data_IF_068308394706
#
_entry.id   IF_068308394706
#
_cell.length_a   1.000
_cell.length_b   1.000
_cell.length_c   1.000
_cell.angle_alpha   90.00
_cell.angle_beta   90.00
_cell.angle_gamma   90.00
#
_symmetry.space_group_name_H-M   'P 1'
#
loop_
_entity.id
_entity.type
_entity.pdbx_description
1 polymer ?
#
# COMPACT_ATOMS: atom_id res chain seq x y z
N UNK A 1 -8.51 3.56 -21.70
CA UNK A 1 -8.77 2.61 -20.37
C UNK A 1 -8.66 1.54 -20.87
N UNK A 2 -7.52 0.67 -20.19
CA UNK A 2 -6.96 -0.51 -19.88
C UNK A 2 -8.37 -1.67 -19.15
N UNK A 3 -8.83 -2.73 -20.02
CA UNK A 3 -9.58 -3.75 -19.01
C UNK A 3 -9.19 -4.03 -18.02
N UNK A 4 -9.44 -4.88 -17.55
CA UNK A 4 -8.77 -5.96 -16.54
C UNK A 4 -7.81 -6.56 -17.27
N UNK A 5 -8.26 -7.22 -18.07
CA UNK A 5 -7.59 -8.53 -18.68
C UNK A 5 -6.38 -7.57 -19.19
N UNK A 6 -6.43 -6.42 -20.11
CA UNK A 6 -5.23 -5.69 -21.06
C UNK A 6 -4.33 -5.47 -20.07
N UNK A 7 -4.63 -5.06 -18.53
CA UNK A 7 -3.74 -4.78 -17.65
C UNK A 7 -3.32 -6.45 -16.92
N UNK A 8 -3.49 -6.86 -16.82
CA UNK A 8 -2.90 -8.16 -16.57
C UNK A 8 -1.95 -9.05 -17.30
N UNK A 9 -2.55 -8.85 -18.59
CA UNK A 9 -1.24 -9.33 -19.70
C UNK A 9 -0.05 -8.13 -19.57
N UNK A 10 -0.17 -6.87 -19.47
CA UNK A 10 0.63 -6.01 -19.91
C UNK A 10 1.66 -6.06 -18.48
N UNK A 11 1.07 -6.35 -17.13
CA UNK A 11 1.81 -6.45 -15.78
C UNK A 11 2.48 -7.73 -16.47
N UNK A 12 2.04 -9.29 -16.43
CA UNK A 12 3.09 -10.05 -16.59
C UNK A 12 4.07 -9.94 -18.20
N UNK A 13 4.10 -9.28 -19.19
CA UNK A 13 4.61 -9.14 -20.34
C UNK A 13 5.83 -8.40 -19.76
N UNK A 14 5.57 -7.17 -19.06
CA UNK A 14 6.53 -6.13 -18.34
C UNK A 14 7.50 -6.78 -17.47
N UNK A 15 7.07 -7.92 -16.91
CA UNK A 15 7.77 -8.77 -15.63
C UNK A 15 8.86 -9.46 -16.54
N UNK A 16 8.53 -9.83 -17.96
CA UNK A 16 8.98 -10.72 -18.75
C UNK A 16 10.07 -9.64 -19.57
N UNK A 17 10.37 -8.64 -18.89
CA UNK A 17 11.10 -7.42 -19.58
C UNK A 17 11.21 -6.97 -21.14
N UNK A 18 9.56 -7.15 -21.36
CA UNK A 18 9.09 -6.83 -22.74
C UNK A 18 8.59 -5.12 -22.97
N UNK A 19 10.05 -4.42 -23.28
CA UNK A 19 9.83 -2.84 -23.36
C UNK A 19 8.30 -2.66 -23.53
N UNK A 20 8.01 -3.07 -24.80
CA UNK A 20 6.89 -2.50 -25.24
C UNK A 20 5.49 -2.03 -24.17
N UNK A 21 5.84 -3.46 -23.30
CA UNK A 21 4.17 -3.25 -22.29
C UNK A 21 5.32 -2.60 -21.45
N UNK A 22 6.07 -2.61 -20.87
CA UNK A 22 6.47 -1.48 -19.92
C UNK A 22 6.14 0.18 -20.13
N UNK A 23 6.48 0.50 -21.43
CA UNK A 23 6.14 1.86 -21.86
C UNK A 23 4.51 1.83 -21.89
N UNK A 24 3.56 1.01 -22.37
CA UNK A 24 2.28 1.14 -22.32
C UNK A 24 1.68 1.19 -20.81
N UNK A 25 2.43 0.62 -19.80
CA UNK A 25 1.86 0.91 -18.18
C UNK A 25 2.39 2.38 -17.73
N UNK A 26 4.07 2.93 -18.57
CA UNK A 26 4.23 3.49 -17.88
C UNK A 26 3.47 4.77 -18.65
N UNK A 27 3.23 4.89 -19.85
CA UNK A 27 2.03 6.23 -20.17
C UNK A 27 0.55 6.11 -19.82
N UNK A 28 0.20 4.72 -19.70
CA UNK A 28 -0.66 4.61 -19.17
C UNK A 28 -1.49 5.37 -17.63
N UNK A 29 0.34 5.35 -16.77
CA UNK A 29 -0.01 5.64 -15.18
C UNK A 29 0.83 7.06 -15.17
N UNK A 30 1.13 7.51 -16.11
CA UNK A 30 2.04 8.66 -16.18
C UNK A 30 0.95 10.11 -14.94
N UNK A 31 0.07 10.49 -15.55
CA UNK A 31 -0.83 11.11 -14.32
C UNK A 31 -1.03 10.69 -13.24
N UNK A 32 -1.18 9.50 -12.47
CA UNK A 32 -0.98 9.35 -11.58
C UNK A 32 0.31 9.25 -10.58
N UNK A 33 1.49 8.93 -11.56
CA UNK A 33 2.78 9.05 -10.96
C UNK A 33 3.06 10.97 -11.09
N UNK A 34 2.86 11.20 -11.66
CA UNK A 34 3.36 12.88 -11.88
C UNK A 34 2.13 13.29 -10.62
N UNK A 35 0.57 13.05 -10.38
CA UNK A 35 0.10 13.67 -9.33
C UNK A 35 0.85 13.29 -8.13
N UNK A 36 1.32 12.04 -7.58
CA UNK A 36 1.60 11.55 -6.33
C UNK A 36 3.16 12.54 -6.25
N UNK A 37 3.84 12.45 -7.44
CA UNK A 37 4.92 13.51 -7.31
C UNK A 37 4.81 14.35 -6.92
N UNK A 38 4.32 15.26 -7.20
CA UNK A 38 4.07 16.67 -7.07
C UNK A 38 3.37 17.19 -5.75
N UNK A 39 2.91 16.29 -4.98
CA UNK A 39 2.73 16.53 -3.68
C UNK A 39 3.34 17.25 -2.72
N UNK A 40 2.87 18.91 -1.96
CA UNK A 40 3.30 19.14 -2.02
C UNK A 40 4.65 18.89 -0.57
N UNK A 41 4.27 18.08 0.50
CA UNK A 41 5.25 17.05 1.35
C UNK A 41 6.51 16.45 0.41
N UNK A 42 6.18 15.85 -0.69
CA UNK A 42 7.03 14.75 -1.38
C UNK A 42 7.91 15.79 -2.31
N UNK A 43 7.28 17.10 -2.61
CA UNK A 43 8.22 18.23 -3.41
C UNK A 43 8.79 18.65 -2.79
N UNK A 44 8.53 19.22 -1.58
CA UNK A 44 9.35 20.20 -0.95
C UNK A 44 10.63 19.13 0.09
N UNK A 45 10.63 17.91 0.15
CA UNK A 45 11.43 16.79 0.42
C UNK A 45 12.31 16.36 -0.49
N UNK A 46 11.79 16.23 -1.51
CA UNK A 46 12.91 15.56 -2.48
C UNK A 46 13.31 16.12 -3.96
N UNK A 47 12.75 17.85 -4.16
CA UNK A 47 12.47 18.60 -4.98
C UNK A 47 12.45 17.94 -6.38
N UNK A 48 13.58 18.09 -7.47
CA UNK A 48 13.38 17.60 -8.63
C UNK A 48 13.59 16.09 -8.89
N UNK A 49 13.96 15.40 -7.73
CA UNK A 49 14.00 13.75 -7.88
C UNK A 49 12.76 13.20 -7.21
N UNK A 50 11.57 14.06 -6.99
CA UNK A 50 10.40 13.32 -6.57
C UNK A 50 10.16 12.20 -7.86
N UNK A 51 9.77 13.26 -8.91
CA UNK A 51 9.27 12.58 -9.85
C UNK A 51 10.43 11.44 -10.76
N UNK A 52 12.04 11.13 -10.36
CA UNK A 52 12.62 10.23 -10.23
C UNK A 52 12.04 9.00 -10.07
N UNK A 53 12.25 9.40 -8.92
CA UNK A 53 11.86 8.68 -7.02
C UNK A 53 10.62 7.84 -7.30
N UNK A 54 9.32 8.43 -7.63
CA UNK A 54 8.19 8.09 -7.87
C UNK A 54 8.09 6.94 -9.54
N UNK A 55 8.80 7.33 -10.61
CA UNK A 55 9.33 5.97 -11.26
C UNK A 55 9.68 4.90 -10.95
N UNK A 56 10.46 5.15 -10.31
CA UNK A 56 11.75 4.10 -9.83
C UNK A 56 10.53 3.17 -9.14
N UNK A 57 9.65 3.58 -7.79
CA UNK A 57 9.21 2.83 -7.17
C UNK A 57 7.94 2.33 -7.95
N UNK A 58 7.62 3.27 -9.35
CA UNK A 58 6.05 2.29 -9.88
C UNK A 58 6.76 1.13 -10.53
N UNK A 59 8.05 1.54 -10.88
CA UNK A 59 8.69 0.00 -11.68
C UNK A 59 9.00 -0.84 -11.09
N UNK A 60 9.48 -0.98 -9.63
CA UNK A 60 9.65 -1.98 -8.72
C UNK A 60 8.09 -2.53 -8.55
N UNK A 61 7.30 -2.12 -8.07
CA UNK A 61 6.14 -1.93 -7.71
C UNK A 61 5.53 -3.81 -8.70
N UNK A 62 5.45 -2.99 -10.56
CA UNK A 62 5.33 -3.43 -11.36
C UNK A 62 5.81 -4.93 -11.84
N UNK A 63 7.41 -4.90 -11.12
CA UNK A 63 8.14 -5.96 -11.01
C UNK A 63 7.72 -7.56 -10.46
N UNK A 64 7.29 -6.69 -8.89
CA UNK A 64 7.19 -7.42 -7.97
C UNK A 64 5.92 -7.68 -7.73
N UNK A 65 4.94 -7.49 -8.76
CA UNK A 65 3.27 -7.34 -8.44
C UNK A 65 2.86 -9.03 -8.55
N UNK A 66 2.38 -9.55 -7.36
CA UNK A 66 2.23 -11.13 -8.06
C UNK A 66 0.62 -11.37 -7.64
N UNK A 67 -0.11 -10.47 -7.15
CA UNK A 67 -1.49 -10.33 -6.78
C UNK A 67 -2.28 -10.43 -8.00
N UNK A 68 -3.34 -11.30 -8.11
CA UNK A 68 -4.55 -11.71 -9.62
C UNK A 68 -6.14 -10.66 -8.87
N UNK A 69 -5.29 -9.35 -8.30
CA UNK A 69 -6.69 -8.91 -8.17
C UNK A 69 -6.24 -7.16 -9.48
N UNK A 70 -6.24 -7.66 -10.76
CA UNK A 70 -6.18 -6.40 -11.55
C UNK A 70 -6.93 -5.49 -11.92
N UNK A 71 -8.10 -5.67 -11.28
CA UNK A 71 -9.28 -4.32 -10.84
C UNK A 71 -8.78 -2.97 -10.36
N UNK A 72 -8.57 -3.73 -8.93
CA UNK A 72 -7.88 -2.62 -8.23
C UNK A 72 -6.53 -2.03 -7.94
N UNK A 73 -5.72 -2.72 -9.40
CA UNK A 73 -4.29 -2.49 -9.65
C UNK A 73 -4.13 -1.36 -9.82
N UNK A 74 -4.66 -0.19 -10.10
CA UNK A 74 -4.48 1.39 -10.12
C UNK A 74 -4.62 1.86 -8.65
N UNK A 75 -5.37 1.57 -8.01
CA UNK A 75 -5.51 2.04 -6.40
C UNK A 75 -4.51 1.51 -5.34
N UNK A 76 -3.84 -0.10 -5.71
CA UNK A 76 -3.06 -0.39 -5.05
C UNK A 76 -2.01 0.42 -5.61
N UNK A 77 -1.36 0.85 -6.92
CA UNK A 77 -0.52 1.66 -7.10
C UNK A 77 -0.33 2.60 -6.76
N UNK A 78 -1.62 3.04 -6.44
CA UNK A 78 -1.51 4.73 -6.29
C UNK A 78 -1.69 4.62 -4.11
N UNK A 79 -1.89 3.89 -3.51
CA UNK A 79 -1.37 3.58 -2.04
C UNK A 79 0.42 3.18 -1.96
N UNK A 80 0.64 2.43 -2.77
CA UNK A 80 1.97 1.68 -2.80
C UNK A 80 2.66 3.42 -2.57
N UNK A 81 2.58 3.31 -4.12
CA UNK A 81 3.55 5.07 -4.23
C UNK A 81 3.39 6.13 -2.90
N UNK A 82 2.44 6.42 -2.88
CA UNK A 82 1.99 7.37 -1.72
C UNK A 82 2.65 6.69 -0.42
N UNK A 83 3.28 5.65 0.17
CA UNK A 83 3.82 5.37 1.49
C UNK A 83 5.78 5.21 0.98
N UNK A 84 5.72 4.89 0.00
CA UNK A 84 7.02 4.44 -0.57
C UNK A 84 7.23 6.31 -0.36
N UNK A 85 6.79 7.29 -1.05
CA UNK A 85 7.17 8.43 -1.28
C UNK A 85 7.24 9.15 0.40
N UNK A 86 6.37 8.95 0.90
CA UNK A 86 6.44 9.53 2.48
C UNK A 86 7.27 8.52 3.51
N UNK A 87 7.65 7.63 3.08
CA UNK A 87 8.77 6.84 3.80
C UNK A 87 10.47 7.50 3.27
N UNK A 88 10.50 7.63 2.03
CA UNK A 88 11.43 8.41 1.76
C UNK A 88 11.66 9.77 2.22
N UNK A 89 10.53 10.67 2.17
CA UNK A 89 10.37 11.64 3.04
C UNK A 89 10.49 11.97 3.95
N UNK A 90 10.16 10.66 4.90
CA UNK A 90 10.92 10.68 6.45
C UNK A 90 12.36 10.51 6.47
N UNK A 91 13.13 9.41 5.53
CA UNK A 91 14.32 9.60 5.80
C UNK A 91 15.18 10.22 5.45
N UNK A 92 14.65 11.22 4.55
CA UNK A 92 15.64 12.25 4.17
C UNK A 92 15.39 13.38 4.98
N UNK A 93 14.21 13.57 6.18
CA UNK A 93 14.27 14.84 7.34
C UNK A 93 15.30 13.97 8.01
N UNK A 94 15.64 13.02 8.57
CA UNK A 94 16.20 11.75 9.45
C UNK A 94 17.54 11.97 8.96
N UNK A 95 17.64 12.29 7.48
CA UNK A 95 19.28 12.80 7.36
C UNK A 95 19.66 14.01 7.63
N UNK A 96 18.58 15.37 7.44
CA UNK A 96 18.91 16.37 7.99
C UNK A 96 18.85 16.86 9.29
N UNK A 97 18.20 15.95 10.11
CA UNK A 97 17.96 16.15 11.37
C UNK A 97 19.42 15.13 12.07
N UNK A 98 19.55 14.27 11.38
CA UNK A 98 20.87 13.60 12.02
C UNK A 98 22.73 14.23 11.85
N UNK A 99 22.55 15.21 10.54
CA UNK A 99 23.49 16.05 10.44
C UNK A 99 24.04 17.27 11.27
N UNK A 100 22.89 17.24 12.63
CA UNK A 100 22.96 17.88 13.52
C UNK A 100 23.70 17.55 14.63
N UNK A 101 23.45 15.66 14.86
CA UNK A 101 23.27 15.15 15.66
C UNK A 101 24.25 13.67 15.53
N UNK A 102 25.23 14.14 14.57
CA UNK A 102 26.35 12.89 13.88
C UNK A 102 27.13 12.40 15.01
N UNK A 103 26.77 11.51 15.65
CA UNK A 103 27.49 11.11 16.69
C UNK A 103 27.05 9.70 17.35
N UNK A 104 25.85 9.01 17.77
CA UNK A 104 25.27 8.65 18.35
C UNK A 104 24.28 7.42 18.18
N UNK A 105 23.34 7.29 16.72
CA UNK A 105 22.76 6.52 16.98
C UNK A 105 22.80 5.62 15.33
N UNK A 106 23.67 4.28 15.63
CA UNK A 106 23.85 3.79 14.40
C UNK A 106 23.74 2.30 14.88
N UNK A 107 22.63 2.37 14.86
CA UNK A 107 21.45 0.83 15.26
C UNK A 107 20.38 1.34 15.22
N UNK A 108 19.49 0.09 14.81
CA UNK A 108 17.84 0.32 14.57
C UNK A 108 16.85 0.88 13.58
N UNK A 109 17.10 0.84 12.23
CA UNK A 109 16.18 1.06 11.28
C UNK A 109 15.75 -0.60 10.57
N UNK A 110 15.37 -1.13 11.37
CA UNK A 110 14.62 -2.07 10.34
C UNK A 110 13.75 -1.64 9.16
N UNK A 111 14.38 -1.65 8.13
CA UNK A 111 13.46 -1.58 6.94
C UNK A 111 12.48 -2.90 7.16
N UNK A 112 10.77 -2.53 7.34
CA UNK A 112 10.55 -3.17 6.77
C UNK A 112 10.12 -3.49 5.48
N UNK A 113 10.48 -5.39 5.33
CA UNK A 113 10.31 -5.82 4.16
C UNK A 113 9.58 -5.24 3.30
N UNK A 114 9.27 -5.40 1.85
CA UNK A 114 8.37 -5.03 0.98
C UNK A 114 7.21 -5.56 0.96
N UNK A 115 7.84 -6.61 1.24
CA UNK A 115 6.57 -7.91 0.96
C UNK A 115 5.39 -7.62 2.44
N UNK A 116 6.03 -6.73 3.65
CA UNK A 116 4.80 -6.67 4.88
C UNK A 116 4.22 -5.07 4.32
N UNK A 117 4.80 -4.34 3.84
CA UNK A 117 4.09 -3.48 3.34
C UNK A 117 2.88 -3.45 2.28
N UNK A 118 3.21 -4.52 1.00
CA UNK A 118 2.81 -5.30 0.24
C UNK A 118 1.40 -6.02 0.45
N UNK A 119 1.52 -6.38 1.81
CA UNK A 119 0.71 -7.47 2.54
C UNK A 119 -0.08 -6.32 3.07
N UNK A 120 0.23 -5.13 3.83
CA UNK A 120 -0.53 -4.21 4.34
C UNK A 120 -1.54 -3.64 3.21
N UNK A 121 -1.09 -3.43 2.63
CA UNK A 121 -1.65 -2.25 1.18
C UNK A 121 -2.80 -3.38 0.74
N UNK A 122 -2.48 -4.67 0.40
CA UNK A 122 -3.50 -5.63 -0.32
C UNK A 122 -4.19 -6.23 1.21
N UNK A 123 -4.20 -6.55 2.13
CA UNK A 123 -5.06 -5.90 3.04
C UNK A 123 -5.96 -5.08 3.43
N UNK A 124 -5.75 -3.83 3.60
CA UNK A 124 -6.20 -2.76 3.53
C UNK A 124 -7.79 -2.62 2.55
N UNK A 125 -7.25 -2.95 0.97
CA UNK A 125 -7.83 -2.88 0.05
C UNK A 125 -9.24 -3.93 0.55
N UNK A 126 -8.23 -5.40 0.78
CA UNK A 126 -9.20 -6.67 1.21
C UNK A 126 -10.42 -5.96 2.08
N UNK A 127 -9.56 -5.47 2.83
CA UNK A 127 -10.75 -5.05 4.30
C UNK A 127 -11.81 -3.67 3.63
N UNK A 128 -11.43 -3.12 2.57
CA UNK A 128 -12.82 -2.04 2.39
C UNK A 128 -13.47 -3.51 1.57
N UNK A 129 -13.61 -4.56 0.93
CA UNK A 129 -14.21 -5.07 0.13
C UNK A 129 -15.57 -5.97 1.54
N UNK A 130 -14.96 -5.84 2.50
CA UNK A 130 -15.87 -6.40 3.70
C UNK A 130 -16.95 -6.10 3.95
N UNK A 131 -18.41 -6.67 4.33
CA UNK A 131 -19.51 -6.14 4.83
C UNK A 131 -19.00 -5.12 5.53
N UNK A 132 -20.50 -3.87 5.83
CA UNK A 132 -19.61 -2.41 6.73
C UNK A 132 -19.46 -2.84 8.01
N UNK A 133 -20.32 -3.74 8.88
CA UNK A 133 -20.10 -3.84 10.13
C UNK A 133 -18.48 -4.74 10.26
N UNK A 134 -18.21 -5.51 9.91
CA UNK A 134 -17.52 -6.29 9.31
C UNK A 134 -15.77 -5.71 9.38
N UNK A 135 -15.95 -4.70 8.17
CA UNK A 135 -14.80 -3.59 7.52
C UNK A 135 -14.68 -2.80 9.50
N UNK A 136 -15.67 -2.01 9.69
CA UNK A 136 -16.01 -1.30 10.98
C UNK A 136 -14.92 -1.68 12.56
N UNK A 137 -15.53 -3.23 12.29
CA UNK A 137 -14.65 -4.35 13.47
C UNK A 137 -13.19 -3.60 12.90
N UNK A 138 -12.93 -4.27 12.26
CA UNK A 138 -11.52 -4.39 11.76
C UNK A 138 -10.25 -3.17 11.37
N UNK A 139 -10.94 -2.30 10.76
CA UNK A 139 -10.74 -0.91 11.14
C UNK A 139 -10.50 -0.61 12.68
N UNK A 140 -11.06 -0.71 13.66
CA UNK A 140 -10.67 -0.82 15.06
C UNK A 140 -10.14 -1.26 15.76
N UNK A 141 -9.74 -2.50 15.17
CA UNK A 141 -8.79 -3.29 15.80
C UNK A 141 -7.38 -3.05 15.15
N UNK A 142 -7.60 -2.79 13.45
CA UNK A 142 -6.34 -2.58 13.48
C UNK A 142 -4.92 -0.86 13.43
N UNK A 143 -6.23 0.00 13.45
CA UNK A 143 -5.86 1.10 13.14
C UNK A 143 -5.81 1.71 14.86
N UNK A 144 -6.73 1.67 15.07
CA UNK A 144 -6.79 1.77 16.91
C UNK A 144 -6.92 1.14 17.70
N UNK A 145 -5.87 -0.42 17.26
CA UNK A 145 -5.33 -1.36 18.80
C UNK A 145 -6.69 -1.35 19.40
N UNK A 146 -7.63 -1.43 18.86
CA UNK A 146 -8.48 -2.01 20.38
C UNK A 146 -8.88 -2.92 20.21
N UNK A 147 -8.90 -3.69 21.58
CA UNK A 147 -9.45 -4.82 22.23
C UNK A 147 -11.14 -5.06 22.01
N UNK A 148 -11.80 -6.26 21.95
CA UNK A 148 -12.61 -6.71 21.49
C UNK A 148 -13.88 -6.47 22.36
N UNK A 149 -13.45 -5.88 23.62
CA UNK A 149 -14.95 -5.11 24.63
C UNK A 149 -14.95 -4.10 24.50
N UNK A 150 -13.28 -2.81 24.00
CA UNK A 150 -13.75 -1.76 23.49
C UNK A 150 -14.35 -1.62 22.03
N UNK A 151 -14.15 -2.80 21.16
CA UNK A 151 -15.03 -2.95 19.89
C UNK A 151 -16.69 -2.73 20.10
N UNK A 152 -16.96 -3.91 21.57
CA UNK A 152 -18.21 -4.16 21.49
C UNK A 152 -18.98 -3.30 22.15
N UNK A 153 -18.40 -1.92 23.25
CA UNK A 153 -18.90 -1.06 23.45
C UNK A 153 -18.96 0.14 22.60
N UNK A 154 -18.12 0.46 21.73
CA UNK A 154 -18.08 1.61 20.71
C UNK A 154 -19.17 1.22 19.41
N UNK A 155 -19.64 -0.29 19.17
CA UNK A 155 -20.70 -0.57 17.99
C UNK A 155 -21.82 -1.16 18.81
N UNK A 156 -21.51 -0.76 19.75
CA UNK A 156 -23.17 -1.33 20.91
C UNK A 156 -23.59 -2.64 20.92
N UNK A 157 -22.81 -3.35 20.80
CA UNK A 157 -22.78 -4.61 20.85
C UNK A 157 -22.44 -5.58 21.73
N UNK A 158 -22.57 -7.07 21.70
CA UNK A 158 -21.80 -8.06 22.45
C UNK A 158 -20.84 -8.63 22.36
N UNK A 159 -19.95 -8.89 23.28
CA UNK A 159 -18.33 -9.42 22.88
C UNK A 159 -18.73 -10.61 21.86
N UNK A 160 -19.61 -11.62 22.22
CA UNK A 160 -19.72 -12.33 21.29
C UNK A 160 -20.01 -12.35 19.71
N UNK A 161 -20.41 -11.06 19.56
CA UNK A 161 -20.64 -10.63 18.22
C UNK A 161 -19.56 -10.40 17.47
N UNK A 162 -18.79 -9.48 18.26
CA UNK A 162 -17.64 -9.30 17.77
C UNK A 162 -16.61 -10.18 17.38
N UNK A 163 -16.56 -10.66 18.39
CA UNK A 163 -15.86 -12.33 18.06
C UNK A 163 -16.52 -12.91 16.92
N UNK A 164 -17.99 -13.46 16.59
CA UNK A 164 -18.31 -13.99 15.59
C UNK A 164 -17.85 -13.30 13.77
N UNK A 165 -18.04 -11.81 14.33
CA UNK A 165 -17.87 -11.09 13.17
C UNK A 165 -16.38 -11.14 12.57
N UNK A 166 -15.21 -11.00 13.24
CA UNK A 166 -14.05 -11.22 12.97
C UNK A 166 -13.83 -13.10 12.42
N UNK A 167 -14.62 -13.82 13.16
CA UNK A 167 -14.14 -15.09 12.40
C UNK A 167 -14.74 -15.12 11.12
N UNK A 168 -16.08 -14.31 11.04
CA UNK A 168 -16.59 -14.54 9.45
C UNK A 168 -15.60 -13.68 8.86
N UNK A 169 -15.41 -12.27 8.97
CA UNK A 169 -14.55 -11.59 8.55
C UNK A 169 -13.03 -12.03 7.63
N UNK A 170 -12.58 -13.11 8.89
CA UNK A 170 -11.25 -14.04 8.59
C UNK A 170 -11.54 -14.76 7.31
N UNK A 171 -12.52 -15.77 7.39
CA UNK A 171 -12.98 -16.99 6.45
C UNK A 171 -13.11 -16.10 5.21
N UNK A 172 -13.86 -14.83 5.18
CA UNK A 172 -14.04 -14.15 3.83
C UNK A 172 -12.83 -13.72 2.73
N UNK A 173 -12.15 -12.81 3.94
CA UNK A 173 -10.47 -12.57 3.53
C UNK A 173 -9.55 -14.05 3.21
N UNK A 174 -9.47 -14.77 4.10
CA UNK A 174 -8.80 -16.10 3.70
C UNK A 174 -9.47 -16.51 1.87
N UNK A 175 -10.78 -16.73 1.87
CA UNK A 175 -11.51 -16.97 0.18
C UNK A 175 -11.30 -16.19 -0.58
N UNK A 176 -11.18 -14.79 -0.82
CA UNK A 176 -10.49 -14.05 -1.37
C UNK A 176 -8.93 -13.71 -1.48
N UNK A 177 -8.11 -14.91 -0.77
CA UNK A 177 -6.87 -14.79 -1.04
C UNK A 177 -6.22 -15.83 -1.00
N UNK A 178 -7.48 -16.46 -1.72
CA UNK A 178 -7.13 -18.14 -1.96
C UNK A 178 -6.14 -18.96 -1.14
N UNK A 179 -5.89 -18.85 0.46
CA UNK A 179 -5.53 -19.47 1.24
C UNK A 179 -5.97 -20.46 1.96
#
# INVERSE_FOLDING_TARGET
MFSTEELQILVHEAQLDKQESIDKLCQYFKPLINKEARRLNVYNALGEDAKNVAWVVFLSFISRYNGEDYKHLPGLIQCYLRYELLHKVQKAGELWDNEVEAAEALENQTHEPLEEVFSRLVVRELLRSLPSRQHKIFKMYLEKQANNLQIARELKCSLSTVKRQKLKAVDTLKEKLKI
#
